data_IF_733673941636
#
_entry.id   IF_733673941636
#
_cell.length_a   1.000
_cell.length_b   1.000
_cell.length_c   1.000
_cell.angle_alpha   90.00
_cell.angle_beta   90.00
_cell.angle_gamma   90.00
#
_symmetry.space_group_name_H-M   'P 1'
#
loop_
_entity.id
_entity.type
_entity.pdbx_description
1 polymer ?
#
# COMPACT_ATOMS: atom_id res chain seq x y z
N UNK A 1 10.74 11.63 -93.03
CA UNK A 1 11.34 10.86 -91.92
C UNK A 1 10.90 11.89 -90.75
N UNK A 2 9.69 11.27 -89.90
CA UNK A 2 9.30 12.39 -88.68
C UNK A 2 9.44 12.01 -87.69
N UNK A 3 10.18 12.77 -86.40
CA UNK A 3 10.89 11.98 -84.74
C UNK A 3 9.34 12.07 -84.18
N UNK A 4 9.28 10.93 -83.63
CA UNK A 4 7.87 11.00 -82.14
C UNK A 4 8.35 11.70 -81.17
N UNK A 5 7.47 12.35 -80.68
CA UNK A 5 7.47 13.07 -79.55
C UNK A 5 8.20 12.30 -78.37
N UNK A 6 8.83 12.70 -77.35
CA UNK A 6 9.51 12.49 -75.93
C UNK A 6 8.25 12.50 -75.06
N UNK A 7 8.22 11.29 -74.26
CA UNK A 7 7.67 11.31 -73.25
C UNK A 7 8.18 11.91 -71.74
N UNK A 8 7.67 12.65 -71.16
CA UNK A 8 7.81 13.42 -70.13
C UNK A 8 7.13 11.80 -69.14
N UNK A 9 7.87 11.34 -68.29
CA UNK A 9 7.91 10.42 -66.97
C UNK A 9 8.08 11.32 -66.35
N UNK A 10 6.81 11.80 -65.44
CA UNK A 10 6.22 12.42 -64.21
C UNK A 10 6.60 11.20 -63.05
N UNK A 11 7.90 11.39 -62.51
CA UNK A 11 7.94 10.38 -61.29
C UNK A 11 7.09 11.13 -60.01
N UNK A 12 6.02 10.35 -59.75
CA UNK A 12 5.17 10.97 -58.69
C UNK A 12 5.98 10.70 -57.78
N UNK A 13 6.91 11.86 -56.50
CA UNK A 13 7.36 11.26 -55.19
C UNK A 13 6.43 11.39 -53.89
N UNK A 14 6.21 10.06 -53.76
CA UNK A 14 5.24 9.54 -52.68
C UNK A 14 6.19 9.95 -51.43
N UNK A 15 5.18 11.42 -50.69
CA UNK A 15 6.38 11.94 -49.62
C UNK A 15 5.36 10.60 -48.09
N UNK A 16 6.41 10.02 -47.91
CA UNK A 16 5.25 8.90 -46.65
C UNK A 16 5.65 9.69 -45.60
N UNK A 17 4.58 10.91 -45.14
CA UNK A 17 4.33 11.67 -43.90
C UNK A 17 4.25 9.86 -42.84
N UNK A 18 5.34 9.42 -42.53
CA UNK A 18 5.40 9.21 -41.29
C UNK A 18 4.59 9.77 -39.61
N UNK A 19 3.59 9.53 -39.58
CA UNK A 19 3.19 10.12 -38.27
C UNK A 19 3.56 9.28 -36.92
N UNK A 20 4.96 9.59 -36.54
CA UNK A 20 5.49 9.20 -35.32
C UNK A 20 4.51 9.71 -34.50
N UNK A 21 3.36 8.64 -34.01
CA UNK A 21 2.35 9.00 -32.84
C UNK A 21 3.57 8.89 -32.05
N UNK A 22 3.31 9.63 -30.84
CA UNK A 22 4.31 9.49 -29.80
C UNK A 22 3.53 8.56 -29.27
N UNK A 23 4.35 7.19 -28.67
CA UNK A 23 4.05 6.12 -28.12
C UNK A 23 3.12 6.81 -26.34
N UNK A 24 2.18 6.87 -26.45
CA UNK A 24 1.87 7.11 -25.00
C UNK A 24 2.29 6.13 -24.17
N UNK A 25 3.16 6.43 -23.23
CA UNK A 25 3.23 5.39 -22.25
C UNK A 25 1.53 4.85 -21.44
N UNK A 26 1.95 3.70 -21.60
CA UNK A 26 0.59 3.07 -21.31
C UNK A 26 0.37 3.70 -19.67
N UNK A 27 -0.70 4.31 -19.94
CA UNK A 27 -1.45 5.00 -18.77
C UNK A 27 -1.07 4.04 -17.20
N UNK A 28 -0.38 4.29 -16.18
CA UNK A 28 -0.16 3.92 -15.28
C UNK A 28 -1.34 3.02 -14.93
N UNK A 29 -0.89 2.03 -14.27
CA UNK A 29 -2.69 1.31 -13.30
C UNK A 29 -2.79 1.72 -12.37
N UNK A 30 -3.60 1.99 -11.57
CA UNK A 30 -4.09 1.71 -10.30
C UNK A 30 -3.28 0.71 -9.45
N UNK A 31 -2.27 1.08 -8.85
CA UNK A 31 -1.68 0.26 -7.37
C UNK A 31 -1.74 0.55 -6.11
N UNK A 32 -1.39 -0.41 -5.47
CA UNK A 32 -1.19 -1.15 -3.87
C UNK A 32 -0.31 -1.94 -3.38
N UNK A 33 0.36 -1.47 -2.11
CA UNK A 33 1.70 -2.22 -1.74
C UNK A 33 1.33 -1.94 -0.68
N UNK A 34 2.33 -3.07 0.04
CA UNK A 34 2.89 -2.77 1.59
C UNK A 34 4.04 -2.03 1.64
N UNK A 35 4.20 -1.74 2.96
CA UNK A 35 5.66 -0.92 3.21
C UNK A 35 5.74 -1.01 4.77
N UNK A 36 7.69 -1.45 5.04
CA UNK A 36 7.76 -0.57 6.14
C UNK A 36 7.88 0.71 6.47
N UNK A 37 8.03 1.52 5.63
CA UNK A 37 8.27 2.99 5.55
C UNK A 37 6.71 3.76 5.61
N UNK A 38 7.18 4.68 6.75
CA UNK A 38 5.46 5.78 6.82
C UNK A 38 5.83 6.98 6.15
N UNK A 39 7.32 7.14 5.38
CA UNK A 39 7.51 8.31 4.53
C UNK A 39 8.16 7.67 3.20
N UNK A 40 9.34 8.76 2.47
CA UNK A 40 9.93 7.96 1.48
C UNK A 40 10.01 6.69 1.03
N UNK A 41 8.63 6.28 0.50
CA UNK A 41 8.50 5.15 -0.27
C UNK A 41 9.11 4.81 -1.65
N UNK A 42 9.77 3.83 -1.65
CA UNK A 42 10.19 3.60 -3.45
C UNK A 42 9.44 3.65 -4.30
N UNK A 43 7.93 3.50 -4.24
CA UNK A 43 6.96 3.07 -5.07
C UNK A 43 6.45 1.30 -4.66
N UNK A 44 5.99 1.17 -5.76
CA UNK A 44 5.51 -0.29 -5.55
C UNK A 44 6.48 -1.40 -5.03
N UNK A 45 6.22 -1.98 -3.66
CA UNK A 45 7.35 -2.69 -3.30
C UNK A 45 6.73 -3.95 -2.47
N UNK A 46 7.36 -4.85 -2.23
CA UNK A 46 6.81 -5.90 -1.31
C UNK A 46 8.03 -6.07 -0.22
N UNK A 47 7.58 -6.11 1.04
CA UNK A 47 8.59 -6.48 2.11
C UNK A 47 8.75 -7.38 2.52
N UNK A 48 10.45 -7.93 2.66
CA UNK A 48 10.54 -9.14 3.33
C UNK A 48 11.03 -8.73 5.23
N UNK A 49 10.60 -9.18 5.99
CA UNK A 49 10.34 -8.94 7.56
C UNK A 49 11.14 -10.23 8.33
N UNK A 50 12.10 -9.73 9.02
CA UNK A 50 12.11 -11.08 10.11
C UNK A 50 12.05 -10.77 11.28
N UNK A 51 10.77 -11.33 11.81
CA UNK A 51 10.40 -10.96 13.01
C UNK A 51 10.75 -12.69 14.18
N UNK A 52 10.65 -12.21 15.45
CA UNK A 52 10.06 -13.56 16.85
C UNK A 52 9.39 -13.35 17.35
N UNK A 53 8.72 -14.57 17.34
CA UNK A 53 7.09 -14.35 17.96
C UNK A 53 7.50 -13.76 19.65
N UNK A 54 6.54 -12.81 19.50
CA UNK A 54 6.02 -11.81 21.04
C UNK A 54 6.61 -10.35 19.36
N UNK A 55 7.16 -10.34 18.60
CA UNK A 55 7.48 -9.11 18.34
C UNK A 55 6.38 -8.23 17.65
N UNK A 56 6.46 -7.28 17.61
CA UNK A 56 4.54 -6.39 16.63
C UNK A 56 6.23 -5.42 15.73
N UNK A 57 5.44 -5.29 14.64
CA UNK A 57 5.88 -4.14 13.63
C UNK A 57 4.85 -3.67 12.69
N UNK A 58 4.99 -2.23 12.34
CA UNK A 58 3.89 -2.00 11.90
C UNK A 58 4.38 -2.09 10.10
N UNK A 59 3.19 -2.02 9.74
CA UNK A 59 3.21 -1.87 8.23
C UNK A 59 2.46 -0.77 7.79
N UNK A 60 2.51 -0.47 6.34
CA UNK A 60 1.67 0.71 5.88
C UNK A 60 1.36 0.23 4.50
N UNK A 61 0.08 0.69 4.22
CA UNK A 61 -0.82 0.41 2.84
C UNK A 61 -0.24 1.77 2.15
N UNK A 62 0.06 1.53 0.61
CA UNK A 62 0.52 2.63 -0.09
C UNK A 62 -0.75 2.39 -1.19
N UNK A 63 -1.03 3.90 -2.10
CA UNK A 63 -2.13 3.49 -3.11
C UNK A 63 -1.53 4.55 -3.41
N UNK A 64 -1.70 4.26 -5.53
CA UNK A 64 -1.65 5.56 -6.84
C UNK A 64 -2.51 5.11 -7.43
N UNK A 65 -3.34 6.43 -7.82
CA UNK A 65 -4.21 5.93 -8.40
C UNK A 65 -3.86 6.22 -10.70
N UNK A 66 -4.62 5.34 -10.89
CA UNK A 66 -4.28 5.34 -12.47
C UNK A 66 -3.78 6.98 -12.99
N UNK A 67 -2.87 7.18 -13.74
CA UNK A 67 -2.56 8.44 -14.30
C UNK A 67 -3.73 9.43 -14.95
N UNK A 68 -4.16 10.77 -14.02
CA UNK A 68 -5.14 11.42 -14.30
C UNK A 68 -6.29 10.99 -13.37
N UNK A 69 -6.25 10.45 -12.77
CA UNK A 69 -7.72 9.50 -11.93
C UNK A 69 -7.48 9.86 -10.53
N UNK A 70 -8.49 9.91 -10.02
CA UNK A 70 -8.34 9.54 -8.46
C UNK A 70 -9.23 8.35 -7.69
N UNK A 71 -8.81 7.84 -6.91
CA UNK A 71 -9.48 7.20 -6.08
C UNK A 71 -10.82 7.55 -5.43
N UNK A 72 -11.98 7.77 -5.87
CA UNK A 72 -12.96 8.05 -5.16
C UNK A 72 -13.45 6.85 -4.23
N UNK A 73 -13.02 6.09 -4.17
CA UNK A 73 -13.67 4.61 -3.17
C UNK A 73 -12.46 3.81 -3.18
N UNK A 74 -11.68 3.46 -2.09
CA UNK A 74 -10.60 2.04 -1.97
C UNK A 74 -11.58 0.95 -1.07
N UNK A 75 -11.52 0.00 -1.51
CA UNK A 75 -11.67 -1.49 -0.54
C UNK A 75 -10.95 -2.25 -0.70
N UNK A 76 -10.33 -2.51 0.15
CA UNK A 76 -9.44 -3.42 0.67
C UNK A 76 -9.41 -4.63 1.87
N UNK A 77 -8.81 -5.98 1.01
CA UNK A 77 -8.67 -7.15 2.83
C UNK A 77 -7.19 -7.22 2.53
N UNK A 78 -6.80 -7.54 3.58
CA UNK A 78 -5.35 -7.71 3.96
C UNK A 78 -4.94 -9.32 4.38
N UNK A 79 -4.59 -10.46 3.95
CA UNK A 79 -5.08 -11.42 3.95
C UNK A 79 -3.55 -12.43 4.15
N UNK A 80 -3.79 -13.20 5.22
CA UNK A 80 -2.41 -13.98 5.59
C UNK A 80 -2.74 -15.08 4.80
N UNK A 81 -1.52 -15.73 4.00
CA UNK A 81 -1.96 -17.09 3.65
C UNK A 81 -1.60 -18.34 4.37
N UNK A 82 -1.04 -18.38 5.63
CA UNK A 82 -1.04 -19.02 6.74
C UNK A 82 -0.94 -18.84 8.29
N UNK A 83 -1.48 -19.43 8.91
CA UNK A 83 -0.97 -19.42 10.63
C UNK A 83 0.70 -18.78 10.85
N UNK A 84 0.58 -17.69 11.34
CA UNK A 84 2.08 -17.42 12.34
C UNK A 84 1.95 -15.71 12.37
N UNK A 85 1.44 -14.99 11.94
CA UNK A 85 1.10 -13.74 12.63
C UNK A 85 -0.64 -13.40 12.64
N UNK A 86 -0.57 -11.95 13.54
CA UNK A 86 -1.82 -11.50 13.73
C UNK A 86 -1.89 -9.99 13.45
N UNK A 87 -2.90 -9.55 12.92
CA UNK A 87 -3.32 -8.16 12.74
C UNK A 87 -4.35 -7.63 13.66
N UNK A 88 -2.95 -7.03 14.14
CA UNK A 88 -3.39 -6.63 15.48
C UNK A 88 -4.86 -5.36 15.64
N UNK A 89 -5.70 -6.18 16.02
CA UNK A 89 -6.82 -5.23 16.49
C UNK A 89 -6.41 -3.81 17.44
N UNK A 90 -6.99 -3.12 16.79
CA UNK A 90 -7.09 -1.44 17.82
C UNK A 90 -5.64 -0.66 17.41
N UNK A 91 -5.51 -1.51 16.12
CA UNK A 91 -3.88 -1.00 15.94
C UNK A 91 -4.06 -0.11 14.21
N UNK A 92 -5.03 -0.49 13.89
CA UNK A 92 -5.38 -0.37 12.64
C UNK A 92 -6.40 1.24 12.24
N UNK A 93 -5.35 2.24 11.32
CA UNK A 93 -5.79 3.47 11.25
C UNK A 93 -5.32 3.55 9.62
N UNK A 94 -6.93 4.58 9.49
CA UNK A 94 -7.07 5.02 8.07
C UNK A 94 -6.66 6.08 7.79
N UNK A 95 -5.23 6.92 6.81
CA UNK A 95 -5.24 7.70 6.75
C UNK A 95 -6.14 8.62 5.98
N UNK A 96 -7.34 9.49 6.67
CA UNK A 96 -8.26 10.45 5.49
C UNK A 96 -7.70 11.56 5.87
N UNK A 97 -7.27 12.34 6.58
CA UNK A 97 -7.11 13.77 6.40
C UNK A 97 -6.00 14.51 5.38
N UNK A 98 -6.75 15.01 4.54
CA UNK A 98 -5.64 15.69 3.79
C UNK A 98 -4.71 17.18 4.68
N UNK A 99 -5.51 17.12 5.48
CA UNK A 99 -4.96 18.25 6.40
C UNK A 99 -5.74 18.59 7.41
N UNK A 100 -5.49 19.87 8.34
CA UNK A 100 -6.65 20.08 9.76
C UNK A 100 -8.33 19.77 9.61
N UNK A 101 -8.41 20.34 8.37
CA UNK A 101 -9.93 20.46 8.18
C UNK A 101 -10.47 19.55 6.83
N UNK A 102 -9.97 19.32 6.36
CA UNK A 102 -10.70 18.61 4.55
C UNK A 102 -10.04 16.76 5.03
N UNK A 103 -10.85 16.09 5.11
CA UNK A 103 -10.49 14.59 4.80
C UNK A 103 -10.92 14.51 2.94
N UNK A 104 -10.19 12.76 2.94
CA UNK A 104 -10.49 12.32 1.50
C UNK A 104 -11.48 11.95 1.48
N UNK A 105 -12.22 11.02 1.91
CA UNK A 105 -13.29 10.23 2.08
C UNK A 105 -14.45 10.51 3.27
N UNK A 106 -15.59 10.19 3.11
CA UNK A 106 -16.63 10.46 3.77
C UNK A 106 -16.65 9.61 5.07
N UNK A 107 -16.86 8.84 4.56
CA UNK A 107 -16.17 6.88 5.84
C UNK A 107 -15.41 6.54 5.47
N UNK A 108 -14.86 6.46 6.62
CA UNK A 108 -13.80 5.62 6.78
C UNK A 108 -14.20 4.44 8.39
N UNK A 109 -13.27 3.10 8.12
CA UNK A 109 -13.72 2.27 9.27
C UNK A 109 -12.46 1.83 9.64
N UNK A 110 -12.13 2.15 10.60
CA UNK A 110 -10.91 1.77 11.65
C UNK A 110 -10.64 1.59 12.91
N UNK A 111 -9.56 1.24 13.80
CA UNK A 111 -9.74 0.28 15.31
C UNK A 111 -10.37 2.11 15.84
N UNK A 112 -10.54 2.88 15.81
CA UNK A 112 -11.27 4.37 16.42
C UNK A 112 -12.67 4.38 16.21
N UNK A 113 -12.91 3.65 15.09
CA UNK A 113 -14.50 3.79 14.73
C UNK A 113 -15.55 3.20 15.38
N UNK A 114 -16.80 3.55 15.55
CA UNK A 114 -17.90 3.10 16.07
C UNK A 114 -18.29 1.78 15.75
N UNK A 115 -17.98 0.91 15.06
CA UNK A 115 -17.88 -0.09 14.48
C UNK A 115 -16.67 -0.43 14.36
N UNK A 116 -15.47 -1.06 15.32
CA UNK A 116 -13.75 -1.17 14.66
C UNK A 116 -14.13 -2.08 13.59
N UNK A 117 -12.86 -1.09 13.00
CA UNK A 117 -12.16 -2.73 12.46
C UNK A 117 -11.44 -3.89 13.12
N UNK A 118 -11.85 -4.63 12.89
CA UNK A 118 -10.83 -5.78 13.48
C UNK A 118 -10.42 -6.97 12.75
N UNK A 119 -9.50 -7.29 12.87
CA UNK A 119 -9.09 -9.29 12.58
C UNK A 119 -10.09 -10.15 12.49
N UNK A 120 -10.42 -10.91 11.62
CA UNK A 120 -10.95 -12.39 11.87
C UNK A 120 -10.73 -13.08 12.97
N UNK A 121 -9.30 -13.49 13.26
CA UNK A 121 -8.72 -13.62 13.89
C UNK A 121 -7.78 -13.29 15.35
N UNK A 122 -8.23 -13.99 16.68
CA UNK A 122 -7.24 -13.44 17.63
C UNK A 122 -5.70 -14.08 17.31
N UNK A 123 -5.04 -13.24 18.26
CA UNK A 123 -3.90 -13.50 18.16
C UNK A 123 -3.19 -15.23 18.43
N UNK A 124 -4.54 -15.73 19.79
CA UNK A 124 -4.24 -17.05 19.90
C UNK A 124 -4.39 -18.27 19.06
N UNK A 125 -5.54 -17.41 17.88
CA UNK A 125 -5.75 -18.48 16.90
C UNK A 125 -4.97 -18.26 16.33
N UNK A 126 -4.62 -17.28 15.71
CA UNK A 126 -3.54 -17.03 14.36
C UNK A 126 -2.33 -17.79 14.81
N UNK A 127 -1.97 -19.07 15.66
CA UNK A 127 -1.21 -19.79 16.01
C UNK A 127 -1.43 -21.09 14.82
N UNK A 128 -2.33 -21.41 14.49
CA UNK A 128 -3.62 -22.64 14.27
C UNK A 128 -4.09 -22.26 12.25
N UNK A 129 -4.28 -21.16 12.68
CA UNK A 129 -5.01 -20.34 11.77
C UNK A 129 -4.66 -18.90 10.98
N UNK A 130 -4.94 -18.92 9.70
CA UNK A 130 -3.99 -17.92 9.03
C UNK A 130 -5.18 -16.62 9.21
N UNK A 131 -4.57 -15.43 9.51
CA UNK A 131 -5.42 -14.22 10.02
C UNK A 131 -5.96 -13.81 9.16
N UNK A 132 -7.08 -12.38 8.77
CA UNK A 132 -7.46 -11.54 8.04
C UNK A 132 -8.27 -10.35 8.18
N UNK A 133 -7.92 -9.46 7.77
CA UNK A 133 -8.28 -8.29 8.04
C UNK A 133 -9.37 -7.49 6.63
N UNK A 134 -10.95 -7.99 6.90
CA UNK A 134 -11.63 -7.92 5.59
C UNK A 134 -12.80 -6.16 6.38
N UNK A 135 -11.70 -5.66 5.40
CA UNK A 135 -12.84 -4.45 4.85
C UNK A 135 -12.26 -3.24 5.61
N UNK A 136 -10.99 -3.18 5.45
CA UNK A 136 -10.58 -1.32 5.06
C UNK A 136 -10.96 -1.02 3.75
N UNK A 137 -12.31 -0.12 4.04
CA UNK A 137 -12.61 0.71 3.46
C UNK A 137 -12.84 2.38 3.35
N UNK A 138 -12.93 2.74 2.51
CA UNK A 138 -12.93 4.53 2.45
C UNK A 138 -13.88 4.73 1.51
N UNK A 139 -14.77 5.17 1.32
CA UNK A 139 -15.61 5.38 0.42
C UNK A 139 -16.36 7.10 0.51
N UNK A 140 -16.44 8.00 -0.75
CA UNK A 140 -17.40 9.27 -0.72
C UNK A 140 -18.86 8.62 -1.23
N UNK A 141 -19.82 8.66 -0.61
CA UNK A 141 -21.37 8.12 -0.93
C UNK A 141 -22.24 9.58 -1.85
N UNK A 142 -21.89 10.83 -1.09
CA UNK A 142 -22.24 11.98 -1.79
C UNK A 142 -21.05 12.82 -1.96
N UNK A 143 -20.60 13.36 -3.51
CA UNK A 143 -20.03 13.94 -3.32
C UNK A 143 -20.30 15.21 -3.25
N UNK A 144 -19.29 15.82 -2.46
CA UNK A 144 -18.98 17.88 -1.93
C UNK A 144 -17.69 18.10 -2.10
N UNK A 145 -17.97 18.94 -2.24
CA UNK A 145 -16.24 20.42 -2.62
C UNK A 145 -15.53 20.25 -1.69
N UNK A 146 -15.72 19.14 -0.37
CA UNK A 146 -15.32 19.00 0.96
C UNK A 146 -14.01 18.10 0.67
N UNK A 147 -14.70 16.79 -0.07
CA UNK A 147 -14.32 15.56 -0.10
C UNK A 147 -13.52 15.16 -1.50
N UNK A 148 -12.01 14.89 -1.01
CA UNK A 148 -11.00 15.17 -2.54
C UNK A 148 -10.53 13.90 -3.27
N UNK A 149 -11.10 13.19 -2.56
CA UNK A 149 -10.59 11.10 -2.27
C UNK A 149 -8.93 10.98 -2.57
N UNK A 150 -8.38 10.34 -3.39
CA UNK A 150 -6.93 10.08 -3.38
C UNK A 150 -6.67 10.84 -4.57
N UNK A 151 -5.49 11.27 -5.26
CA UNK A 151 -5.14 11.77 -6.43
C UNK A 151 -5.70 12.72 -7.22
N UNK A 152 -5.52 13.24 -7.80
CA UNK A 152 -4.40 12.91 -9.28
C UNK A 152 -3.21 13.50 -9.03
N UNK A 153 -3.03 14.50 -7.99
CA UNK A 153 -1.75 15.38 -7.30
C UNK A 153 -1.42 15.00 -6.57
N UNK A 154 -0.42 15.12 -5.97
CA UNK A 154 0.18 15.49 -4.18
C UNK A 154 0.15 17.02 -4.16
N UNK A 155 -0.20 17.32 -3.35
CA UNK A 155 -0.50 18.93 -2.48
C UNK A 155 1.00 18.84 -1.62
N UNK A 156 1.49 20.15 -0.94
CA UNK A 156 2.71 20.42 -0.51
C UNK A 156 2.20 20.23 1.26
N UNK A 157 1.23 20.07 1.13
CA UNK A 157 0.17 20.30 2.79
C UNK A 157 -0.38 18.68 3.17
N UNK A 158 0.02 18.09 2.20
CA UNK A 158 -0.77 16.79 2.43
C UNK A 158 0.25 15.84 2.99
N UNK A 159 -0.12 15.33 4.27
CA UNK A 159 0.95 14.84 4.96
C UNK A 159 1.12 13.14 4.46
N UNK A 160 0.22 12.64 4.29
CA UNK A 160 0.12 11.17 3.83
C UNK A 160 0.39 11.02 2.55
N UNK A 161 0.63 12.04 1.55
CA UNK A 161 0.78 12.00 0.25
C UNK A 161 2.60 12.00 0.13
N UNK A 162 3.28 11.85 -0.69
CA UNK A 162 4.59 11.74 -0.83
C UNK A 162 4.84 11.58 -2.71
N UNK A 163 6.24 12.36 -3.19
CA UNK A 163 6.72 11.93 -4.44
C UNK A 163 7.44 10.71 -3.95
N UNK A 164 7.09 9.58 -4.83
CA UNK A 164 7.99 8.13 -3.95
C UNK A 164 9.31 8.24 -4.81
N UNK A 165 10.13 7.11 -4.89
CA UNK A 165 11.59 7.40 -5.18
C UNK A 165 11.60 6.53 -6.69
N UNK A 166 10.47 6.84 -7.31
CA UNK A 166 10.18 6.09 -8.80
C UNK A 166 9.43 7.45 -9.83
N UNK A 167 9.38 8.40 -8.57
CA UNK A 167 9.14 9.71 -9.02
C UNK A 167 7.63 10.43 -9.92
N UNK A 168 7.18 9.24 -9.19
CA UNK A 168 5.20 9.38 -9.05
C UNK A 168 4.86 9.36 -7.96
N UNK A 169 3.71 9.92 -7.55
CA UNK A 169 3.40 10.32 -6.31
C UNK A 169 2.35 9.28 -5.61
N UNK A 170 2.00 9.00 -4.31
CA UNK A 170 1.90 7.81 -3.58
C UNK A 170 1.68 8.29 -2.33
N UNK A 171 0.12 7.74 -1.66
CA UNK A 171 -0.79 7.78 -0.56
C UNK A 171 -0.68 6.91 -0.06
N UNK A 172 -0.16 6.97 1.26
CA UNK A 172 -0.31 6.22 2.51
C UNK A 172 -1.68 6.55 2.88
N UNK A 173 -2.02 5.34 2.78
CA UNK A 173 -3.70 4.65 2.84
C UNK A 173 -4.28 4.32 4.26
N UNK A 174 -3.53 3.50 4.53
CA UNK A 174 -3.78 3.01 6.10
C UNK A 174 -2.41 2.54 6.85
N UNK A 175 -2.45 2.17 8.19
CA UNK A 175 -1.27 1.36 8.92
C UNK A 175 -1.59 0.93 9.73
N UNK A 176 -1.09 -0.40 9.67
CA UNK A 176 -1.57 -1.86 10.79
C UNK A 176 -0.46 -2.23 11.16
N UNK A 177 -0.94 -2.56 12.49
CA UNK A 177 0.58 -3.32 13.23
C UNK A 177 0.40 -4.72 13.29
N UNK A 178 1.13 -5.83 12.70
CA UNK A 178 1.26 -7.05 12.81
C UNK A 178 2.40 -7.78 13.85
N UNK A 179 1.83 -8.85 14.58
CA UNK A 179 2.12 -9.39 15.32
C UNK A 179 2.66 -10.61 15.49
N UNK A 180 3.80 -10.84 15.55
CA UNK A 180 4.46 -12.68 15.29
C UNK A 180 3.83 -13.42 16.04
N UNK A 181 2.92 -14.21 15.83
CA UNK A 181 2.13 -14.95 17.19
C UNK A 181 2.65 -16.59 16.91
N UNK A 182 3.45 -16.97 15.89
CA UNK A 182 4.19 -18.36 16.18
C UNK A 182 4.93 -18.31 14.94
N UNK A 183 6.42 -19.49 15.45
CA UNK A 183 7.50 -19.64 14.64
C UNK A 183 6.88 -19.96 13.35
N UNK A 184 6.88 -19.79 11.96
CA UNK A 184 6.78 -19.68 10.77
C UNK A 184 7.88 -19.66 9.84
N UNK A 185 8.35 -20.46 9.07
CA UNK A 185 9.38 -20.38 7.95
C UNK A 185 8.74 -19.20 7.08
N UNK A 186 7.89 -18.47 6.85
CA UNK A 186 7.49 -17.67 5.67
C UNK A 186 6.22 -17.52 5.83
N UNK A 187 5.43 -16.63 6.20
CA UNK A 187 4.02 -15.97 6.15
C UNK A 187 4.09 -15.03 5.12
N UNK A 188 2.84 -15.34 3.84
CA UNK A 188 2.69 -14.22 2.99
C UNK A 188 1.36 -13.43 3.44
N UNK A 189 1.61 -12.06 3.17
CA UNK A 189 0.37 -10.98 3.18
C UNK A 189 0.19 -11.03 1.95
N UNK A 190 -1.18 -10.93 1.74
CA UNK A 190 -2.08 -10.53 0.62
C UNK A 190 -2.69 -9.63 0.53
N UNK A 191 -2.51 -8.63 -0.38
CA UNK A 191 -3.33 -7.58 -0.92
C UNK A 191 -4.75 -7.98 -1.70
N UNK A 192 -6.09 -8.05 -1.22
CA UNK A 192 -6.61 -8.53 -2.33
C UNK A 192 -8.15 -7.31 -2.62
N UNK A 193 -8.83 -7.19 -3.33
CA UNK A 193 -10.14 -6.39 -3.56
C UNK A 193 -11.24 -6.21 -2.12
N UNK A 194 -11.65 -5.85 -1.48
CA UNK A 194 -12.96 -6.10 -0.48
C UNK A 194 -14.28 -5.97 -1.60
N UNK A 195 -15.30 -6.24 -0.42
CA UNK A 195 -16.48 -5.96 -1.19
C UNK A 195 -17.17 -4.97 -1.71
N UNK A 196 -16.26 -3.73 -1.94
CA UNK A 196 -16.77 -2.43 -2.60
C UNK A 196 -15.73 -2.26 -3.57
N UNK A 197 -14.86 -2.88 -3.66
CA UNK A 197 -13.73 -2.74 -4.62
C UNK A 197 -13.13 -1.05 -4.66
N UNK A 198 -12.47 -1.14 -5.83
CA UNK A 198 -11.79 0.45 -6.09
C UNK A 198 -12.68 0.52 -7.08
N UNK A 199 -13.25 2.50 -7.30
CA UNK A 199 -13.45 2.53 -8.18
C UNK A 199 -12.69 4.29 -8.25
N UNK A 200 -12.61 4.58 -9.75
CA UNK A 200 -12.16 5.74 -10.10
C UNK A 200 -12.43 6.69 -10.79
N UNK A 201 -12.13 8.26 -10.73
CA UNK A 201 -12.64 8.88 -11.25
C UNK A 201 -11.87 9.73 -12.63
N UNK A 202 -12.51 10.05 -13.52
CA UNK A 202 -11.34 10.93 -14.04
C UNK A 202 -11.23 12.27 -13.77
N UNK A 203 -10.14 12.85 -13.71
CA UNK A 203 -10.38 14.52 -13.41
C UNK A 203 -10.41 15.10 -14.21
N UNK A 204 -10.93 16.25 -14.52
CA UNK A 204 -11.41 17.14 -15.20
C UNK A 204 -10.54 18.33 -15.59
N UNK A 205 -10.01 18.35 -16.95
CA UNK A 205 -9.43 19.83 -16.39
C UNK A 205 -9.98 21.02 -16.28
N UNK A 206 -8.69 21.89 -15.29
CA UNK A 206 -9.32 22.36 -14.74
C UNK A 206 -10.56 22.54 -13.23
N UNK A 207 -10.90 21.39 -13.01
CA UNK A 207 -11.04 20.82 -11.72
C UNK A 207 -9.59 21.16 -10.48
N UNK A 208 -9.57 21.54 -10.10
CA UNK A 208 -8.46 22.44 -9.28
C UNK A 208 -9.36 21.86 -7.31
N UNK A 209 -10.16 21.65 -7.23
CA UNK A 209 -10.20 21.51 -5.69
C UNK A 209 -10.55 20.08 -5.72
N UNK A 210 -10.80 19.45 -6.94
CA UNK A 210 -10.89 17.88 -6.75
C UNK A 210 -12.51 17.80 -6.46
N UNK A 211 -13.41 18.00 -7.05
CA UNK A 211 -14.87 17.81 -6.46
C UNK A 211 -15.67 16.82 -7.25
N UNK A 212 -15.18 16.70 -8.78
CA UNK A 212 -15.33 16.06 -9.26
C UNK A 212 -16.44 16.89 -10.80
N UNK A 213 -16.01 18.24 -10.48
CA UNK A 213 -16.84 19.53 -11.57
C UNK A 213 -15.63 20.55 -11.97
N UNK A 214 -16.25 21.24 -12.84
CA UNK A 214 -15.33 22.45 -12.49
C UNK A 214 -16.60 23.78 -13.00
N UNK A 215 -15.92 24.71 -11.58
CA UNK A 215 -17.13 25.56 -11.76
C UNK A 215 -16.28 26.78 -10.76
N UNK A 216 -16.90 27.58 -10.04
CA UNK A 216 -16.80 28.44 -9.09
C UNK A 216 -15.73 28.48 -7.95
N UNK A 217 -15.72 27.26 -7.51
CA UNK A 217 -14.58 26.84 -6.76
C UNK A 217 -13.79 26.27 -6.80
N UNK A 218 -13.41 25.80 -8.35
CA UNK A 218 -12.26 26.05 -8.79
C UNK A 218 -11.05 27.08 -9.21
N UNK A 219 -12.13 27.83 -9.12
CA UNK A 219 -11.46 29.47 -9.64
C UNK A 219 -11.18 30.01 -8.67
N UNK A 220 -11.42 29.88 -7.10
CA UNK A 220 -11.70 30.22 -5.78
C UNK A 220 -9.77 29.26 -5.49
N UNK A 221 -10.19 28.07 -5.70
CA UNK A 221 -8.59 27.18 -5.43
C UNK A 221 -7.53 27.92 -5.90
N UNK A 222 -7.59 27.90 -7.72
CA UNK A 222 -6.82 28.34 -7.86
C UNK A 222 -6.08 29.96 -7.88
N UNK A 223 -6.98 30.87 -7.16
CA UNK A 223 -7.08 32.14 -6.71
C UNK A 223 -5.76 32.07 -5.35
N UNK A 224 -6.59 31.30 -4.64
CA UNK A 224 -5.47 31.14 -3.60
C UNK A 224 -4.38 30.39 -3.59
N UNK A 225 -4.32 29.12 -4.38
CA UNK A 225 -2.74 28.99 -5.08
C UNK A 225 -2.22 29.62 -5.68
N UNK A 226 -2.33 31.11 -6.70
CA UNK A 226 -1.74 31.81 -7.37
C UNK A 226 -0.40 32.54 -7.27
N UNK A 227 0.26 32.09 -8.03
CA UNK A 227 2.04 32.33 -7.78
C UNK A 227 2.35 31.12 -7.15
N UNK A 228 2.14 30.14 -6.42
CA UNK A 228 2.41 28.67 -5.94
C UNK A 228 2.73 28.13 -6.83
N UNK A 229 3.43 26.98 -6.51
CA UNK A 229 3.65 25.41 -7.08
C UNK A 229 2.94 24.23 -6.34
N UNK A 230 1.83 24.94 -6.42
CA UNK A 230 0.77 24.01 -5.95
C UNK A 230 0.46 23.17 -7.28
N UNK A 231 0.56 21.76 -7.54
CA UNK A 231 0.15 21.17 -8.42
C UNK A 231 -1.48 21.25 -9.12
N UNK A 232 -2.18 20.57 -7.82
CA UNK A 232 -3.41 20.87 -8.15
C UNK A 232 -4.26 22.02 -9.27
N UNK A 233 -3.64 23.37 -9.14
CA UNK A 233 -3.62 24.63 -9.62
C UNK A 233 -2.84 24.69 -10.81
N UNK A 234 -2.28 24.40 -11.09
CA UNK A 234 -0.93 24.42 -11.99
C UNK A 234 -1.72 23.44 -13.29
N UNK A 235 -2.99 24.23 -13.96
CA UNK A 235 -3.48 22.93 -15.27
C UNK A 235 -2.84 23.14 -16.21
N UNK A 236 -2.11 23.93 -16.75
CA UNK A 236 -0.67 23.36 -17.85
C UNK A 236 0.33 23.02 -17.40
N UNK A 237 0.35 22.60 -16.27
CA UNK A 237 1.68 21.49 -15.60
C UNK A 237 2.98 22.46 -15.72
N UNK A 238 3.28 23.02 -15.94
CA UNK A 238 4.38 24.58 -16.01
C UNK A 238 5.32 24.43 -14.65
N UNK A 239 4.68 23.66 -13.36
CA UNK A 239 5.51 23.74 -12.43
C UNK A 239 5.03 25.35 -11.43
N UNK A 240 4.11 26.04 -12.16
CA UNK A 240 3.69 27.45 -11.52
C UNK A 240 2.49 28.03 -11.72
N UNK A 241 1.82 27.73 -10.70
CA UNK A 241 0.51 28.15 -11.01
C UNK A 241 0.40 30.06 -11.23
N UNK A 242 -0.03 30.51 -12.56
CA UNK A 242 -0.01 31.41 -12.93
C UNK A 242 -1.51 31.94 -14.02
N UNK A 243 -1.16 33.07 -14.69
CA UNK A 243 -2.49 33.26 -15.61
C UNK A 243 -2.73 32.14 -16.97
N UNK A 244 -2.02 31.53 -17.02
CA UNK A 244 -2.53 30.37 -17.95
C UNK A 244 -3.19 29.55 -17.61
N UNK A 245 -2.78 28.91 -16.40
CA UNK A 245 -3.74 27.98 -15.54
C UNK A 245 -5.25 28.45 -15.62
N UNK A 246 -5.48 29.77 -15.60
CA UNK A 246 -6.82 30.33 -15.62
C UNK A 246 -7.29 30.13 -16.82
N UNK A 247 -6.79 29.91 -17.73
CA UNK A 247 -7.22 29.61 -19.53
C UNK A 247 -7.84 28.35 -19.60
N UNK A 248 -6.95 27.39 -19.05
CA UNK A 248 -7.44 25.96 -18.74
C UNK A 248 -8.64 25.59 -17.93
N UNK A 249 -8.89 26.15 -16.65
CA UNK A 249 -10.46 26.57 -15.91
C UNK A 249 -11.14 26.96 -16.71
N UNK A 250 -10.98 28.19 -17.51
CA UNK A 250 -12.53 28.82 -18.37
C UNK A 250 -12.50 28.13 -19.44
N UNK A 251 -11.87 27.32 -20.02
CA UNK A 251 -12.26 26.96 -21.61
C UNK A 251 -12.84 25.19 -21.35
N UNK A 252 -12.82 24.88 -19.76
CA UNK A 252 -13.10 23.58 -19.20
C UNK A 252 -14.68 24.06 -18.23
N UNK A 253 -14.80 24.71 -18.28
CA UNK A 253 -16.09 25.94 -17.03
C UNK A 253 -17.36 24.88 -17.55
N UNK A 254 -18.00 23.83 -16.47
CA UNK A 254 -19.32 23.02 -16.76
C UNK A 254 -18.60 21.62 -16.87
N UNK A 255 -17.52 20.80 -17.46
CA UNK A 255 -16.50 20.15 -17.11
C UNK A 255 -16.99 19.64 -15.95
N UNK A 256 -17.12 17.95 -15.83
CA UNK A 256 -17.26 16.97 -14.83
C UNK A 256 -16.44 15.48 -15.16
N UNK A 257 -15.80 15.67 -14.35
CA UNK A 257 -15.24 14.25 -13.67
C UNK A 257 -16.19 13.10 -14.25
N UNK A 258 -15.19 12.08 -14.89
CA UNK A 258 -16.24 10.66 -15.30
C UNK A 258 -15.64 9.53 -14.43
N UNK A 259 -16.56 9.08 -13.74
CA UNK A 259 -16.71 7.83 -12.85
C UNK A 259 -16.26 6.66 -13.86
N UNK A 260 -14.69 6.01 -13.84
CA UNK A 260 -14.43 4.89 -14.86
C UNK A 260 -15.65 3.38 -14.58
N UNK A 261 -15.27 3.10 -15.56
CA UNK A 261 -16.67 1.86 -15.50
C UNK A 261 -15.68 0.70 -14.27
N UNK A 262 -16.41 -0.02 -13.69
CA UNK A 262 -15.37 -0.64 -12.37
C UNK A 262 -14.51 -1.87 -13.35
N UNK A 263 -14.98 -1.79 -14.86
CA UNK A 263 -14.48 -3.04 -15.42
C UNK A 263 -13.24 -2.63 -16.05
N UNK A 264 -12.83 -1.27 -15.94
CA UNK A 264 -12.13 0.12 -16.80
C UNK A 264 -11.16 0.09 -15.81
N UNK A 265 -11.24 0.13 -14.08
CA UNK A 265 -10.24 0.00 -13.20
C UNK A 265 -9.30 -1.30 -12.82
N UNK A 266 -8.23 -1.48 -13.72
CA UNK A 266 -7.20 -2.70 -13.50
C UNK A 266 -6.46 -2.44 -12.09
N UNK A 267 -6.25 -2.86 -11.43
CA UNK A 267 -5.55 -2.93 -10.03
C UNK A 267 -4.09 -3.91 -9.94
N UNK A 268 -3.14 -3.37 -9.79
CA UNK A 268 -2.10 -4.29 -9.45
C UNK A 268 -1.80 -4.23 -7.64
N UNK A 269 -1.04 -5.55 -7.35
CA UNK A 269 -0.69 -4.99 -5.88
C UNK A 269 0.84 -5.24 -6.12
N UNK A 270 1.20 -4.96 -4.74
CA UNK A 270 3.11 -5.00 -5.15
C UNK A 270 3.92 -4.99 -5.90
N UNK A 271 4.90 -5.44 -6.03
CA UNK A 271 6.10 -5.17 -7.00
C UNK A 271 5.64 -7.26 -7.92
N UNK A 272 5.80 -6.98 -8.68
CA UNK A 272 6.08 -8.55 -9.21
C UNK A 272 7.71 -9.01 -9.35
N UNK A 273 7.59 -9.92 -7.63
CA UNK A 273 8.57 -10.51 -7.81
C UNK A 273 8.80 -12.14 -8.76
N UNK A 274 9.44 -12.07 -9.99
CA UNK A 274 9.53 -13.10 -10.49
C UNK A 274 10.05 -12.88 -11.93
N UNK A 275 9.62 -14.22 -12.36
CA UNK A 275 9.58 -14.32 -14.00
C UNK A 275 8.42 -14.67 -14.41
N UNK A 276 7.18 -14.26 -13.22
CA UNK A 276 5.56 -14.60 -14.02
C UNK A 276 5.18 -13.20 -13.99
N UNK A 277 3.98 -13.35 -14.65
CA UNK A 277 3.26 -11.85 -14.58
C UNK A 277 2.61 -11.73 -13.75
N UNK A 278 2.69 -10.97 -13.14
CA UNK A 278 1.46 -10.41 -11.20
C UNK A 278 0.39 -9.93 -12.22
N UNK A 279 -1.13 -10.71 -11.99
CA UNK A 279 -1.94 -10.71 -12.67
C UNK A 279 -2.81 -9.01 -12.57
N UNK A 280 -3.32 -8.81 -13.51
CA UNK A 280 -4.35 -7.48 -13.13
C UNK A 280 -5.47 -8.01 -12.31
N UNK A 281 -5.57 -7.30 -11.94
CA UNK A 281 -7.20 -7.27 -10.97
C UNK A 281 -7.99 -6.32 -11.36
N UNK A 282 -9.73 -6.97 -11.93
CA UNK A 282 -10.21 -6.17 -12.06
C UNK A 282 -11.02 -5.29 -10.51
N UNK A 283 -11.04 -4.01 -10.66
CA UNK A 283 -11.99 -3.63 -9.36
C UNK A 283 -13.40 -3.72 -8.88
N UNK A 284 -13.84 -4.62 -9.22
CA UNK A 284 -15.26 -4.86 -9.34
C UNK A 284 -15.32 -6.36 -8.96
N UNK A 285 -14.74 -7.30 -9.46
CA UNK A 285 -15.11 -8.85 -9.78
C UNK A 285 -14.24 -9.77 -9.37
N UNK A 286 -12.87 -9.56 -9.06
CA UNK A 286 -11.61 -10.23 -8.50
C UNK A 286 -11.04 -10.28 -7.11
N UNK A 287 -12.48 -10.64 -6.57
CA UNK A 287 -12.52 -10.62 -4.98
C UNK A 287 -11.84 -12.08 -4.60
N UNK A 288 -10.79 -12.85 -4.95
CA UNK A 288 -10.96 -13.85 -4.40
C UNK A 288 -9.56 -13.95 -3.30
N UNK A 289 -9.13 -15.10 -2.67
CA UNK A 289 -7.68 -15.54 -1.90
C UNK A 289 -6.39 -15.86 -1.81
N UNK A 290 -6.72 -16.02 -2.88
CA UNK A 290 -5.23 -16.84 -4.46
C UNK A 290 -5.82 -16.77 -5.76
N UNK A 291 -4.85 -16.09 -6.01
CA UNK A 291 -5.05 -15.86 -7.22
C UNK A 291 -3.65 -16.59 -7.75
N UNK A 292 -4.08 -17.43 -9.13
CA UNK A 292 -2.82 -18.08 -9.54
C UNK A 292 -1.90 -17.20 -10.35
N UNK A 293 -0.91 -17.23 -9.56
CA UNK A 293 -0.06 -16.28 -10.14
C UNK A 293 0.39 -15.31 -9.34
N UNK A 294 -0.37 -14.74 -8.15
CA UNK A 294 -0.29 -13.58 -7.59
C UNK A 294 0.74 -13.92 -6.60
N UNK A 295 1.73 -12.76 -6.20
CA UNK A 295 3.22 -12.85 -5.68
C UNK A 295 2.53 -11.99 -4.17
N UNK A 296 3.24 -12.68 -3.21
CA UNK A 296 2.69 -12.24 -1.66
C UNK A 296 3.40 -10.78 -1.28
N UNK A 297 1.79 -9.55 -0.89
CA UNK A 297 2.73 -7.96 -1.12
C UNK A 297 3.72 -7.79 0.29
N UNK A 298 3.63 -8.51 1.02
CA UNK A 298 4.57 -8.59 2.01
C UNK A 298 5.03 -10.52 2.70
N UNK A 299 6.38 -10.28 2.88
CA UNK A 299 6.88 -12.14 3.35
C UNK A 299 7.88 -11.47 4.47
N UNK A 300 6.68 -12.88 5.80
CA UNK A 300 7.01 -12.52 7.34
C UNK A 300 7.78 -13.91 7.45
N UNK A 301 8.88 -13.85 8.19
CA UNK A 301 9.79 -14.94 8.70
C UNK A 301 9.67 -14.85 9.93
N UNK A 302 8.79 -15.77 10.51
CA UNK A 302 8.27 -15.70 12.36
C UNK A 302 9.57 -16.84 12.82
N UNK A 303 11.27 -16.69 13.40
CA UNK A 303 11.94 -17.33 14.35
C UNK A 303 11.56 -17.76 15.58
N UNK A 304 11.75 -18.82 16.22
CA UNK A 304 11.51 -19.23 17.25
C UNK A 304 12.16 -18.02 18.34
N UNK A 305 11.40 -18.28 19.57
CA UNK A 305 12.04 -16.92 20.45
C UNK A 305 13.63 -17.73 20.63
N UNK A 306 14.58 -17.26 20.72
CA UNK A 306 16.24 -17.70 21.22
C UNK A 306 16.18 -18.51 22.48
N UNK A 307 15.68 -19.97 22.82
CA UNK A 307 16.07 -20.50 23.96
C UNK A 307 17.25 -20.13 25.19
N UNK A 308 16.60 -18.82 25.82
CA UNK A 308 17.29 -18.59 26.64
C UNK A 308 18.18 -19.92 27.25
N UNK A 309 19.24 -19.46 26.87
CA UNK A 309 20.46 -20.68 27.17
C UNK A 309 20.21 -21.16 29.59
N UNK A 310 19.26 -21.31 29.25
CA UNK A 310 19.00 -21.93 31.01
C UNK A 310 20.12 -22.31 31.37
N UNK A 311 20.77 -21.34 32.14
CA UNK A 311 21.43 -21.90 33.14
C UNK A 311 21.44 -23.04 33.66
N UNK A 312 22.42 -24.16 33.28
CA UNK A 312 21.97 -25.23 33.53
C UNK A 312 21.70 -25.54 35.26
N UNK A 313 20.60 -25.77 35.32
CA UNK A 313 20.20 -26.17 36.38
C UNK A 313 21.19 -26.42 37.23
N UNK A 314 21.58 -26.24 39.01
CA UNK A 314 22.59 -26.89 39.82
C UNK A 314 22.21 -28.19 39.89
N UNK A 315 22.04 -29.30 39.83
CA UNK A 315 21.30 -30.56 39.88
C UNK A 315 22.39 -31.46 39.74
N UNK A 316 24.10 -30.75 40.17
CA UNK A 316 24.75 -32.21 39.97
C UNK A 316 26.10 -32.14 41.65
N UNK A 317 25.98 -30.52 41.83
CA UNK A 317 26.81 -30.21 43.26
C UNK A 317 26.96 -30.94 44.50
N UNK A 318 25.54 -31.78 44.85
CA UNK A 318 25.90 -32.40 46.16
C UNK A 318 25.37 -33.48 46.60
N UNK A 319 26.15 -34.34 45.56
CA UNK A 319 26.46 -36.04 45.58
C UNK A 319 27.80 -36.69 45.90
N UNK A 320 28.47 -35.71 45.94
CA UNK A 320 30.00 -35.72 46.20
C UNK A 320 30.12 -35.38 47.59
N UNK A 321 29.14 -35.10 48.38
CA UNK A 321 29.68 -34.80 49.96
C UNK A 321 29.47 -35.99 51.11
N UNK A 322 29.15 -37.26 50.57
CA UNK A 322 28.12 -38.34 51.26
C UNK A 322 29.39 -39.38 51.37
N UNK A 323 30.55 -39.51 50.84
CA UNK A 323 31.66 -40.19 50.57
C UNK A 323 32.99 -40.22 51.57
N UNK A 324 33.00 -39.07 52.19
CA UNK A 324 33.81 -38.92 53.03
C UNK A 324 33.80 -38.27 54.82
N UNK A 325 32.77 -39.48 55.36
CA UNK A 325 32.49 -39.30 56.52
C UNK A 325 32.82 -41.06 56.66
N UNK A 326 33.18 -42.15 56.58
CA UNK A 326 33.35 -43.17 56.60
C UNK A 326 33.85 -44.21 57.14
N UNK A 327 35.36 -43.81 57.60
CA UNK A 327 36.48 -44.32 58.53
C UNK A 327 37.67 -43.75 59.15
N UNK A 328 37.11 -43.35 60.53
CA UNK A 328 37.54 -42.97 61.68
C UNK A 328 37.10 -44.27 62.55
N UNK A 329 37.17 -44.71 63.23
CA UNK A 329 38.15 -45.73 63.68
C UNK A 329 38.50 -46.76 64.99
N UNK A 330 38.11 -48.26 64.67
CA UNK A 330 37.69 -49.65 65.76
C UNK A 330 39.27 -49.56 65.87
N UNK A 331 39.82 -49.26 67.15
CA UNK A 331 41.37 -49.85 67.72
C UNK A 331 41.41 -49.09 69.28
N UNK A 332 41.60 -49.96 70.04
CA UNK A 332 42.04 -49.56 70.98
C UNK A 332 41.55 -50.70 72.55
N UNK A 333 41.89 -51.79 72.63
CA UNK A 333 41.93 -52.60 73.84
C UNK A 333 42.58 -52.58 74.46
N UNK A 334 42.61 -52.33 75.75
CA UNK A 334 44.10 -52.80 76.82
C UNK A 334 43.14 -53.14 78.21
N UNK A 335 43.19 -53.98 79.15
CA UNK A 335 42.90 -55.04 80.29
C UNK A 335 44.38 -54.03 80.82
N UNK A 336 43.64 -53.95 82.41
CA UNK A 336 44.51 -53.68 83.71
C UNK A 336 43.61 -54.10 85.03
N UNK A 337 43.42 -55.31 85.44
CA UNK A 337 43.02 -55.35 86.92
C UNK A 337 44.51 -55.69 87.31
N UNK A 338 44.49 -55.89 88.68
CA UNK A 338 44.06 -56.65 89.74
C UNK A 338 43.39 -55.92 90.25
#
# INVERSE_FOLDING_TARGET
MTQPPARRTISLLTLLLAIVSPATAAAAEAHFWLSTSASGSSGPEAPALGMTVGETTTLHLWGRPTTGTKFRNVSLNIVANKAGVDLVDGAIAIHNAIDLSTDRFEYIRDSSSTHPLTSEHTAGESVTMADELIGLHAFTLYPDASLRGVGPTCGSSESDCEIAGDGEPAWRLASFDIGAVAASASVGLYLQLGEYGVNEVSVAEGDYDFDDDVDSDDFDAWVTAFGSTEPHADGNASGTVDAADFTVWRDNMGAVGSLLATTATEVRFGVDIGDGTEPLHNASDDRETNLVGDDPDAVITVSAPSASSATPEPASGWLLALAWLGLRGVAGRRHRSP
#
